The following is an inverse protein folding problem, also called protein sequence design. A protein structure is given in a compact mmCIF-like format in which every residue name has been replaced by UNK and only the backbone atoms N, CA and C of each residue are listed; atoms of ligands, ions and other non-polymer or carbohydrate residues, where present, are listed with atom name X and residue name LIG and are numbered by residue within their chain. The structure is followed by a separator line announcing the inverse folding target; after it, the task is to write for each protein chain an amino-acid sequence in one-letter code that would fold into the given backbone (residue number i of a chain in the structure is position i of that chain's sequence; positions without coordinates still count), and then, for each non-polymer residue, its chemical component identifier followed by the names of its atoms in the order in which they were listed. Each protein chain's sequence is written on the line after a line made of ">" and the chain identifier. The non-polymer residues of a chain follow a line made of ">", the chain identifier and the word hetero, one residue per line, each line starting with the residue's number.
data_IF_881394714450
#
_entry.id   IF_881394714450
#
_cell.length_a   1.000
_cell.length_b   1.000
_cell.length_c   1.000
_cell.angle_alpha   90.00
_cell.angle_beta   90.00
_cell.angle_gamma   90.00
#
_symmetry.space_group_name_H-M   'P 1'
#
loop_
_entity.id
_entity.type
_entity.pdbx_description
1 polymer ?
#
# COMPACT_ATOMS: atom_id res chain seq x y z
N UNK A 1 3.34 -56.07 14.43
CA UNK A 1 2.01 -55.35 15.17
C UNK A 1 3.17 -54.07 15.35
N UNK A 2 2.33 -53.03 14.66
CA UNK A 2 2.40 -51.47 14.80
C UNK A 2 3.52 -50.95 13.48
N UNK A 3 3.02 -50.72 12.38
CA UNK A 3 2.89 -49.50 11.89
C UNK A 3 3.36 -48.36 12.23
N UNK A 4 3.83 -47.53 11.62
CA UNK A 4 4.12 -46.65 11.39
C UNK A 4 4.28 -45.59 10.21
N UNK A 5 3.02 -45.30 9.53
CA UNK A 5 2.52 -44.79 8.44
C UNK A 5 2.99 -43.30 8.63
N UNK A 6 4.29 -42.48 8.35
CA UNK A 6 4.36 -41.25 7.81
C UNK A 6 3.96 -40.77 7.26
N UNK A 7 3.12 -40.26 7.39
CA UNK A 7 2.27 -39.45 6.35
C UNK A 7 3.21 -37.89 5.61
N UNK A 8 3.64 -38.21 4.97
CA UNK A 8 4.08 -37.26 3.85
C UNK A 8 3.00 -36.25 3.78
N UNK A 9 2.62 -35.41 4.20
CA UNK A 9 1.63 -33.94 3.52
C UNK A 9 2.99 -33.54 2.51
N UNK A 10 2.42 -33.73 1.48
CA UNK A 10 2.94 -33.48 0.12
C UNK A 10 1.69 -32.33 0.01
N UNK A 11 2.69 -30.57 0.74
CA UNK A 11 1.92 -29.65 -0.10
C UNK A 11 2.31 -29.61 -1.24
N UNK A 12 1.21 -30.02 -2.60
CA UNK A 12 1.32 -28.99 -3.70
C UNK A 12 1.47 -28.37 -3.89
N UNK A 13 2.06 -27.09 -3.96
CA UNK A 13 2.57 -25.95 -4.46
C UNK A 13 1.36 -26.09 -5.26
N UNK A 14 0.04 -26.04 -5.43
CA UNK A 14 -0.68 -25.48 -6.47
C UNK A 14 -0.34 -24.31 -7.41
N UNK A 15 0.50 -24.35 -7.96
CA UNK A 15 0.51 -22.82 -8.35
C UNK A 15 -0.71 -22.49 -9.47
N UNK A 16 -1.16 -22.12 -8.56
CA UNK A 16 -2.51 -20.93 -8.85
C UNK A 16 -1.79 -19.78 -10.02
N UNK A 17 -1.55 -19.73 -10.95
CA UNK A 17 -1.38 -18.35 -11.17
C UNK A 17 -2.67 -17.24 -11.09
N UNK A 18 -1.82 -16.05 -10.24
CA UNK A 18 -2.86 -15.31 -9.61
C UNK A 18 -3.59 -14.53 -10.90
N UNK A 19 -4.74 -14.46 -10.91
CA UNK A 19 -5.96 -14.04 -11.87
C UNK A 19 -5.49 -11.86 -11.58
N UNK A 20 -5.85 -11.45 -12.89
CA UNK A 20 -4.69 -10.59 -13.08
C UNK A 20 -5.97 -9.66 -14.11
N UNK A 21 -5.59 -8.37 -13.80
CA UNK A 21 -6.71 -6.97 -14.33
C UNK A 21 -6.40 -6.23 -14.66
N UNK A 22 -6.06 -5.68 -16.26
CA UNK A 22 -5.54 -4.28 -16.13
C UNK A 22 -6.61 -3.20 -16.35
N UNK A 23 -6.37 -2.05 -15.88
CA UNK A 23 -7.05 -0.82 -16.12
C UNK A 23 -6.12 0.52 -16.45
N UNK A 24 -6.94 1.77 -17.17
CA UNK A 24 -6.30 2.58 -17.69
C UNK A 24 -6.25 3.34 -16.52
N UNK A 25 -5.62 4.00 -16.09
CA UNK A 25 -5.60 5.26 -15.34
C UNK A 25 -5.15 6.86 -15.77
N UNK A 26 -5.25 7.75 -15.06
CA UNK A 26 -4.79 8.81 -15.70
C UNK A 26 -3.14 9.05 -15.53
N UNK A 27 -2.03 8.24 -14.77
CA UNK A 27 -0.99 8.31 -14.82
C UNK A 27 -0.54 7.28 -15.71
N UNK A 28 -1.19 6.39 -16.20
CA UNK A 28 -0.86 4.63 -17.16
C UNK A 28 -1.37 3.88 -16.99
N UNK A 29 -1.59 2.18 -17.54
CA UNK A 29 -1.90 1.61 -17.49
C UNK A 29 -1.54 0.42 -16.22
N UNK A 30 -2.21 0.54 -15.49
CA UNK A 30 -1.92 -0.76 -14.11
C UNK A 30 -2.46 -2.07 -14.26
N UNK A 31 -1.61 -3.17 -14.13
CA UNK A 31 -1.85 -4.63 -13.76
C UNK A 31 -2.40 -5.04 -12.17
N UNK A 32 -3.54 -5.19 -11.55
CA UNK A 32 -3.37 -5.55 -10.41
C UNK A 32 -4.06 -6.89 -10.58
N UNK A 33 -4.47 -7.69 -9.16
CA UNK A 33 -4.63 -8.97 -8.68
C UNK A 33 -6.80 -8.85 -9.23
N UNK A 34 -7.01 -9.81 -9.15
CA UNK A 34 -8.39 -10.65 -8.67
C UNK A 34 -8.27 -11.77 -7.58
N UNK A 35 -8.74 -11.10 -6.18
CA UNK A 35 -8.97 -11.88 -5.53
C UNK A 35 -10.49 -11.93 -4.72
N UNK A 36 -10.57 -12.78 -4.15
CA UNK A 36 -11.35 -13.33 -3.14
C UNK A 36 -11.19 -13.07 -1.93
N UNK A 37 -12.60 -12.65 -1.09
CA UNK A 37 -12.59 -12.35 0.09
C UNK A 37 -12.97 -13.70 0.92
N UNK A 38 -11.92 -13.59 1.95
CA UNK A 38 -11.98 -14.98 3.16
C UNK A 38 -12.95 -14.82 3.74
N UNK A 39 -13.72 -14.34 3.90
CA UNK A 39 -15.09 -13.79 4.65
C UNK A 39 -16.61 -14.78 3.86
N UNK A 40 -16.62 -14.01 2.67
CA UNK A 40 -18.09 -14.08 1.72
C UNK A 40 -17.30 -14.89 0.20
N UNK A 41 -16.31 -15.09 0.08
CA UNK A 41 -15.63 -15.34 -1.52
C UNK A 41 -15.78 -14.57 -2.16
N UNK A 42 -16.42 -13.22 -2.32
CA UNK A 42 -17.01 -12.30 -2.84
C UNK A 42 -15.34 -11.45 -3.64
N UNK A 43 -15.81 -11.53 -5.12
CA UNK A 43 -14.45 -10.81 -6.21
C UNK A 43 -14.04 -9.72 -5.49
N UNK A 44 -12.62 -9.01 -5.08
CA UNK A 44 -12.64 -7.71 -5.18
C UNK A 44 -11.38 -7.77 -6.03
N UNK A 45 -11.05 -6.29 -6.23
CA UNK A 45 -9.63 -5.89 -6.90
C UNK A 45 -8.80 -5.11 -6.42
N UNK A 46 -7.14 -5.51 -6.48
CA UNK A 46 -6.61 -4.89 -5.48
C UNK A 46 -5.30 -4.54 -6.45
N UNK A 47 -4.83 -3.84 -6.19
CA UNK A 47 -3.59 -2.67 -7.01
C UNK A 47 -2.86 -2.35 -5.82
N UNK A 48 -1.76 -2.89 -5.83
CA UNK A 48 -0.36 -2.98 -4.17
C UNK A 48 0.66 -2.56 -4.87
N UNK A 49 1.58 -1.53 -4.02
CA UNK A 49 2.79 -0.97 -4.71
C UNK A 49 2.61 0.13 -5.72
N UNK A 50 1.52 0.84 -5.78
CA UNK A 50 1.46 1.95 -6.26
C UNK A 50 2.42 2.93 -6.07
N UNK A 51 3.41 3.63 -6.73
CA UNK A 51 4.38 4.75 -6.33
C UNK A 51 3.18 5.96 -6.23
N UNK A 52 3.36 6.62 -5.14
CA UNK A 52 2.71 8.05 -5.31
C UNK A 52 3.52 9.30 -4.65
N UNK A 53 5.04 9.33 -4.67
CA UNK A 53 6.04 9.68 -4.51
C UNK A 53 7.14 9.10 -5.21
N UNK A 54 8.31 9.82 -5.36
CA UNK A 54 9.47 9.36 -5.68
C UNK A 54 10.50 8.91 -4.20
N UNK A 55 11.16 7.86 -4.66
CA UNK A 55 12.01 7.23 -3.85
C UNK A 55 12.81 8.72 -2.88
N UNK A 56 12.46 8.65 -1.40
CA UNK A 56 13.59 9.54 -0.58
C UNK A 56 14.29 9.66 -0.12
N UNK A 57 15.38 8.96 -1.53
CA UNK A 57 17.08 7.95 -0.72
C UNK A 57 18.00 9.72 -1.21
N UNK A 58 19.34 9.68 -0.72
CA UNK A 58 19.79 10.74 -1.37
C UNK A 58 19.85 11.89 -0.95
N UNK A 59 19.99 12.85 -1.69
CA UNK A 59 19.05 14.26 -1.69
C UNK A 59 18.27 14.55 -1.58
N UNK A 60 17.08 13.60 -1.71
CA UNK A 60 15.43 13.98 -1.07
C UNK A 60 15.56 13.16 0.46
N UNK A 61 16.54 12.48 1.00
CA UNK A 61 16.34 12.08 2.15
C UNK A 61 16.22 13.17 3.33
N UNK A 62 15.20 13.19 4.17
CA UNK A 62 14.80 13.86 4.89
C UNK A 62 14.07 15.68 4.05
N UNK A 63 14.08 15.49 2.86
CA UNK A 63 13.33 16.37 2.81
C UNK A 63 12.02 16.28 2.28
N UNK A 64 11.05 17.26 1.94
CA UNK A 64 9.27 16.83 1.53
C UNK A 64 9.61 16.27 0.12
N UNK A 65 8.58 15.29 0.29
CA UNK A 65 8.53 14.30 -1.02
C UNK A 65 8.09 15.23 -2.41
N UNK A 66 8.54 14.29 -3.22
CA UNK A 66 8.21 14.96 -4.67
C UNK A 66 7.20 13.75 -5.42
N UNK A 67 6.36 14.71 -5.97
CA UNK A 67 5.42 13.41 -7.10
C UNK A 67 5.94 12.29 -7.74
N UNK A 68 5.70 10.88 -7.71
CA UNK A 68 6.03 9.95 -8.72
C UNK A 68 6.25 10.77 -10.21
N UNK A 69 5.21 10.93 -10.53
CA UNK A 69 5.07 11.24 -11.97
C UNK A 69 4.17 9.97 -12.74
N UNK A 70 4.13 10.11 -14.11
CA UNK A 70 3.02 9.43 -14.95
C UNK A 70 4.18 8.00 -15.43
N UNK A 71 4.19 7.18 -15.96
CA UNK A 71 4.53 5.50 -16.35
C UNK A 71 4.63 5.52 -17.72
N UNK A 72 5.44 4.95 -18.90
CA UNK A 72 4.73 4.25 -20.17
C UNK A 72 4.66 2.80 -20.25
N UNK A 73 3.74 2.39 -20.76
CA UNK A 73 3.16 0.66 -20.35
C UNK A 73 2.18 0.96 -19.45
N UNK A 74 2.36 -0.72 -19.28
CA UNK A 74 1.97 -1.59 -18.35
C UNK A 74 2.70 -1.26 -16.69
N UNK A 75 2.05 -0.70 -15.95
CA UNK A 75 3.12 -0.94 -14.40
C UNK A 75 2.38 -2.15 -13.98
N UNK A 76 3.17 -3.24 -13.27
CA UNK A 76 2.66 -4.04 -12.43
C UNK A 76 2.38 -3.68 -11.04
N UNK A 77 1.02 -3.68 -10.59
CA UNK A 77 0.88 -3.34 -8.96
C UNK A 77 -0.02 -4.83 -8.19
N UNK A 78 1.15 -5.62 -8.46
CA UNK A 78 0.89 -6.95 -7.96
C UNK A 78 1.19 -7.53 -6.84
N UNK A 79 2.10 -6.79 -6.06
CA UNK A 79 2.73 -6.74 -4.88
C UNK A 79 2.88 -5.75 -3.86
N UNK A 80 2.54 -5.59 -2.63
CA UNK A 80 3.43 -4.33 -1.59
C UNK A 80 4.33 -4.00 -2.08
N UNK A 81 4.44 -2.53 -2.30
CA UNK A 81 5.90 -1.86 -1.95
C UNK A 81 6.94 -2.18 -0.51
N UNK A 82 7.79 -1.65 -0.17
CA UNK A 82 8.45 -2.11 0.25
C UNK A 82 7.95 -0.90 1.53
N UNK A 83 7.99 -1.85 2.88
CA UNK A 83 7.50 -1.23 4.29
C UNK A 83 8.83 -0.31 4.27
N UNK A 84 8.14 0.92 4.83
CA UNK A 84 8.97 1.98 5.56
C UNK A 84 10.30 1.40 6.64
N UNK A 85 11.21 2.29 6.41
CA UNK A 85 12.41 1.85 7.28
C UNK A 85 11.99 1.63 8.45
N UNK A 86 12.40 0.88 9.13
CA UNK A 86 11.50 0.99 10.86
C UNK A 86 12.89 -0.65 11.95
N UNK A 87 12.59 -0.13 13.05
CA UNK A 87 13.05 -1.26 13.97
C UNK A 87 12.31 -2.69 13.63
N UNK A 88 12.79 -3.81 14.10
CA UNK A 88 12.30 -4.83 13.57
C UNK A 88 11.24 -5.43 14.82
N UNK A 89 10.16 -5.87 14.66
CA UNK A 89 9.20 -6.11 15.45
C UNK A 89 9.91 -6.44 16.59
N UNK A 90 10.80 -7.29 16.56
CA UNK A 90 11.24 -8.00 17.81
C UNK A 90 12.22 -7.27 18.51
N UNK A 91 12.63 -5.91 18.20
CA UNK A 91 13.19 -5.11 18.46
C UNK A 91 12.91 -3.79 19.42
N UNK A 92 11.28 -4.09 19.49
CA UNK A 92 10.71 -3.50 20.53
C UNK A 92 10.46 -4.10 21.82
N UNK A 93 10.77 -5.57 21.60
CA UNK A 93 10.31 -6.78 22.93
C UNK A 93 11.49 -7.31 23.08
N UNK A 94 12.95 -6.83 22.74
CA UNK A 94 14.13 -7.15 22.91
C UNK A 94 15.30 -6.29 23.11
N UNK A 95 16.15 -6.44 23.39
CA UNK A 95 17.70 -5.63 23.04
C UNK A 95 18.38 -6.01 21.66
N UNK A 96 17.38 -6.68 20.73
CA UNK A 96 17.72 -6.82 19.80
C UNK A 96 18.08 -4.76 19.22
N UNK A 97 19.14 -4.67 18.04
CA UNK A 97 18.97 -3.46 17.04
C UNK A 97 18.42 -3.77 15.54
N UNK A 98 18.15 -4.73 15.53
CA UNK A 98 17.57 -5.19 14.20
C UNK A 98 16.78 -3.74 13.49
N UNK A 99 16.59 -3.42 12.49
CA UNK A 99 16.09 -2.84 11.36
C UNK A 99 15.55 -3.22 9.75
N UNK A 100 14.31 -3.23 9.60
CA UNK A 100 13.40 -3.61 8.81
C UNK A 100 12.80 -2.47 7.79
N UNK A 101 12.74 -3.02 6.91
CA UNK A 101 11.96 -2.15 5.63
C UNK A 101 12.99 -1.32 4.25
N UNK A 102 13.02 -0.42 3.85
CA UNK A 102 13.64 0.06 3.03
C UNK A 102 13.23 2.00 3.23
N UNK A 103 14.00 2.79 2.83
CA UNK A 103 13.66 4.14 2.56
C UNK A 103 12.94 4.36 1.24
N UNK A 104 13.26 3.81 0.22
CA UNK A 104 12.28 3.87 -0.83
C UNK A 104 10.67 2.88 -0.31
N UNK A 105 9.81 3.49 0.39
CA UNK A 105 9.07 3.28 1.01
C UNK A 105 7.72 4.12 0.53
N UNK A 106 7.93 4.84 -0.75
CA UNK A 106 6.19 5.97 -0.88
C UNK A 106 5.66 4.95 -1.47
N UNK A 107 5.13 4.04 -1.47
CA UNK A 107 4.13 3.13 -2.70
C UNK A 107 2.52 3.58 -1.25
N UNK A 108 1.05 3.12 -2.10
CA UNK A 108 0.12 2.66 -1.84
C UNK A 108 -0.85 1.96 -2.46
N UNK A 109 -1.72 1.59 -2.31
CA UNK A 109 -2.60 0.26 -2.25
C UNK A 109 -3.78 0.80 -2.70
N UNK A 110 -4.43 0.11 -3.81
CA UNK A 110 -6.15 0.27 -3.83
C UNK A 110 -6.66 -0.99 -3.84
N UNK A 111 -8.08 -0.81 -3.01
CA UNK A 111 -9.10 -2.44 -3.20
C UNK A 111 -10.02 -1.55 -3.50
N UNK A 112 -11.01 -2.70 -4.47
CA UNK A 112 -12.19 -2.25 -4.88
C UNK A 112 -13.11 -3.62 -5.47
N UNK A 113 -14.41 -3.48 -5.27
CA UNK A 113 -15.32 -4.35 -5.13
C UNK A 113 -15.60 -4.56 -6.88
N UNK A 114 -15.34 -3.77 -7.40
CA UNK A 114 -15.78 -3.48 -8.70
C UNK A 114 -15.06 -2.76 -9.81
N UNK A 115 -14.77 -3.22 -10.94
CA UNK A 115 -14.08 -2.33 -11.73
C UNK A 115 -14.68 -1.15 -12.18
N UNK A 116 -14.35 -0.23 -12.38
CA UNK A 116 -14.60 0.76 -12.95
C UNK A 116 -15.78 1.35 -14.07
N UNK A 117 -16.95 1.55 -14.43
CA UNK A 117 -17.83 1.45 -15.57
C UNK A 117 -17.87 2.84 -15.88
N UNK A 118 -17.94 3.16 -17.36
CA UNK A 118 -18.80 4.26 -17.73
C UNK A 118 -20.06 4.60 -17.62
N UNK A 119 -20.38 5.80 -17.04
CA UNK A 119 -21.18 6.55 -15.82
C UNK A 119 -21.58 5.48 -14.70
N UNK A 120 -20.93 5.12 -14.04
CA UNK A 120 -21.14 4.62 -13.05
C UNK A 120 -21.71 5.31 -12.03
N UNK A 121 -22.11 5.23 -10.61
CA UNK A 121 -22.37 6.25 -9.58
C UNK A 121 -20.65 5.72 -8.70
N UNK A 122 -20.01 7.16 -8.93
CA UNK A 122 -18.84 7.18 -8.00
C UNK A 122 -18.86 6.53 -6.23
N UNK A 123 -17.75 5.89 -5.70
CA UNK A 123 -18.32 4.81 -4.53
C UNK A 123 -17.23 5.84 -3.44
N UNK A 124 -17.76 6.09 -2.12
CA UNK A 124 -16.72 6.53 -1.14
C UNK A 124 -15.83 6.13 -1.02
N UNK A 125 -14.66 6.59 -0.66
CA UNK A 125 -13.06 6.66 -0.53
C UNK A 125 -12.53 6.25 0.95
N UNK A 126 -12.30 4.89 1.41
CA UNK A 126 -12.00 5.03 2.46
C UNK A 126 -10.20 5.20 2.57
N UNK A 127 -9.60 6.25 3.33
CA UNK A 127 -8.07 6.07 3.34
C UNK A 127 -7.13 5.86 4.65
N UNK A 128 -6.85 4.95 4.69
CA UNK A 128 -5.82 3.89 5.95
C UNK A 128 -5.03 4.66 6.30
N UNK A 129 -5.04 5.41 7.12
CA UNK A 129 -3.35 6.10 8.07
C UNK A 129 -2.62 4.96 9.06
N UNK A 130 -1.87 4.15 8.57
CA UNK A 130 -1.03 3.19 8.84
C UNK A 130 -0.53 4.08 10.79
N UNK A 131 -0.59 3.17 12.12
CA UNK A 131 -0.78 3.69 13.60
C UNK A 131 0.75 2.98 13.44
N UNK A 132 0.96 3.20 14.71
CA UNK A 132 2.66 2.91 14.97
C UNK A 132 3.51 4.04 15.68
N UNK A 133 2.64 4.88 16.08
CA UNK A 133 3.24 6.25 17.13
C UNK A 133 4.80 6.73 16.12
N UNK A 134 4.32 7.16 14.83
CA UNK A 134 5.59 7.54 13.31
C UNK A 134 6.74 6.81 14.01
N UNK A 135 6.76 5.49 14.47
CA UNK A 135 8.23 4.52 14.46
C UNK A 135 7.82 3.30 13.81
N UNK A 136 6.66 2.84 13.67
CA UNK A 136 6.74 1.19 13.18
C UNK A 136 5.05 1.19 11.98
N UNK A 137 5.18 0.18 11.96
CA UNK A 137 4.06 -0.49 10.71
C UNK A 137 3.90 0.20 9.50
N UNK A 138 3.23 -0.04 8.63
CA UNK A 138 2.80 -0.17 7.24
C UNK A 138 1.45 0.19 6.91
N UNK A 139 1.39 -0.13 5.68
CA UNK A 139 0.25 0.46 4.66
C UNK A 139 0.08 -0.94 4.15
N UNK A 140 0.62 -2.09 4.37
CA UNK A 140 1.01 -3.33 3.38
C UNK A 140 -0.10 -3.92 3.89
N UNK A 141 -0.75 -4.82 2.18
CA UNK A 141 -1.90 -5.31 2.42
C UNK A 141 -1.92 -6.57 3.20
N UNK A 142 -1.16 -7.26 3.81
CA UNK A 142 -1.13 -7.78 5.21
C UNK A 142 -1.11 -7.56 6.32
N UNK A 143 -0.90 -5.94 6.45
CA UNK A 143 -1.77 -5.38 7.60
C UNK A 143 -2.68 -4.40 7.67
N UNK A 144 -3.13 -4.32 6.58
CA UNK A 144 -4.26 -3.57 5.96
C UNK A 144 -5.25 -4.80 6.10
N UNK A 145 -5.73 -5.15 7.08
CA UNK A 145 -7.52 -5.94 6.80
C UNK A 145 -8.70 -5.38 6.10
N UNK A 146 -8.50 -5.48 4.85
CA UNK A 146 -9.20 -4.87 4.07
C UNK A 146 -11.06 -5.92 3.84
N UNK A 147 -10.72 -7.28 4.02
CA UNK A 147 -11.60 -7.99 3.83
C UNK A 147 -13.17 -7.90 4.51
N UNK A 148 -12.93 -7.03 5.54
CA UNK A 148 -14.34 -6.68 6.58
C UNK A 148 -15.37 -5.42 5.22
N UNK A 149 -13.79 -4.70 4.75
CA UNK A 149 -14.54 -3.26 3.71
C UNK A 149 -15.34 -3.89 2.54
N UNK A 150 -14.57 -4.87 1.54
CA UNK A 150 -14.66 -5.46 0.59
C UNK A 150 -16.01 -5.96 0.39
N UNK A 151 -16.93 -6.26 1.55
CA UNK A 151 -18.31 -6.33 1.60
C UNK A 151 -18.81 -5.13 1.58
N UNK A 152 -18.63 -4.29 1.67
CA UNK A 152 -19.44 -2.76 1.38
C UNK A 152 -19.30 -1.98 -0.02
N UNK A 153 -19.67 -1.22 -0.20
CA UNK A 153 -19.60 -0.34 -1.55
C UNK A 153 -18.73 0.60 -1.90
N UNK A 154 -17.41 0.28 -1.18
CA UNK A 154 -16.44 1.64 -1.27
C UNK A 154 -14.76 1.04 -1.72
N UNK A 155 -14.02 2.18 -1.79
CA UNK A 155 -12.83 2.40 -2.59
C UNK A 155 -12.30 2.33 -1.00
N UNK A 156 -11.02 1.61 -0.93
CA UNK A 156 -10.23 1.38 -0.01
C UNK A 156 -8.72 1.54 -0.24
N UNK A 157 -8.24 3.01 0.46
CA UNK A 157 -6.61 3.30 0.10
C UNK A 157 -5.53 3.04 1.27
N UNK A 158 -4.61 2.49 1.18
CA UNK A 158 -3.64 2.32 2.27
C UNK A 158 -2.41 1.88 1.73
N UNK A 159 -1.90 3.54 2.66
CA UNK A 159 -0.17 3.83 2.06
C UNK A 159 0.48 3.82 3.35
N UNK A 160 1.70 3.78 2.47
CA UNK A 160 2.89 4.09 3.27
C UNK A 160 3.75 5.45 4.15
N UNK A 161 3.84 6.11 4.50
CA UNK A 161 4.75 7.37 5.04
C UNK A 161 6.30 7.06 5.83
N UNK A 162 7.09 7.91 5.71
CA UNK A 162 8.42 7.99 6.38
C UNK A 162 8.22 7.65 8.12
N UNK A 163 8.93 7.24 8.34
CA UNK A 163 8.87 6.90 9.77
C UNK A 163 10.04 7.11 10.91
N UNK A 164 10.18 7.32 11.96
CA UNK A 164 11.18 7.40 12.61
C UNK A 164 12.10 8.93 12.17
N UNK A 165 13.40 9.06 12.40
CA UNK A 165 14.00 10.04 12.18
C UNK A 165 14.13 10.12 10.16
N UNK A 166 13.81 9.03 9.63
CA UNK A 166 13.57 9.54 8.46
C UNK A 166 12.60 10.35 7.61
N UNK A 167 11.13 10.41 8.28
CA UNK A 167 9.83 10.83 8.32
C UNK A 167 9.91 12.39 9.25
N UNK A 168 10.93 12.51 10.79
CA UNK A 168 10.45 13.37 11.14
C UNK A 168 11.91 13.75 12.21
N UNK A 169 13.02 13.79 11.74
CA UNK A 169 14.29 14.45 11.70
C UNK A 169 13.63 16.01 11.50
N UNK A 170 14.20 17.02 12.59
CA UNK A 170 14.60 18.47 12.21
C UNK A 170 15.68 18.90 12.32
N UNK A 171 16.13 19.78 11.93
CA UNK A 171 17.54 20.27 11.83
C UNK A 171 17.03 22.27 12.33
N UNK A 172 15.83 22.42 12.23
CA UNK A 172 15.57 23.34 11.78
C UNK A 172 16.49 24.49 10.74
N UNK A 173 16.52 23.66 9.62
CA UNK A 173 17.19 24.45 8.01
C UNK A 173 16.67 23.69 7.02
N UNK A 174 16.75 23.93 5.73
CA UNK A 174 16.16 24.28 4.56
C UNK A 174 16.31 21.93 4.43
N UNK A 175 17.66 21.48 4.99
CA UNK A 175 17.96 20.04 4.50
C UNK A 175 17.03 18.81 5.17
N UNK A 176 16.70 19.71 6.43
CA UNK A 176 15.69 18.36 7.27
C UNK A 176 14.80 19.77 7.91
N UNK A 177 13.64 20.18 7.27
CA UNK A 177 13.00 21.06 8.07
C UNK A 177 12.03 20.16 9.28
N UNK A 178 11.82 19.04 9.00
CA UNK A 178 10.78 18.59 9.83
C UNK A 178 9.71 18.19 9.30
N UNK A 179 9.09 17.13 9.72
CA UNK A 179 7.93 16.84 9.14
C UNK A 179 7.58 15.70 7.96
N UNK A 180 8.34 15.37 7.28
CA UNK A 180 8.42 14.65 5.75
C UNK A 180 7.57 13.68 6.00
N UNK A 181 7.25 12.97 6.97
CA UNK A 181 6.41 12.25 7.10
C UNK A 181 5.00 12.78 7.22
N UNK A 182 4.35 13.48 7.95
CA UNK A 182 3.28 14.38 7.36
C UNK A 182 3.13 14.96 5.83
N UNK A 183 4.30 15.38 5.17
CA UNK A 183 3.91 15.73 3.95
C UNK A 183 4.28 14.48 3.13
N UNK A 184 4.46 13.52 3.68
CA UNK A 184 4.16 12.37 2.65
C UNK A 184 2.96 11.92 2.60
N UNK A 185 2.12 12.05 4.18
CA UNK A 185 0.82 11.47 4.00
C UNK A 185 -0.07 12.80 3.43
N UNK A 186 0.09 14.02 3.23
CA UNK A 186 -0.28 15.15 2.78
C UNK A 186 -0.13 14.92 1.11
N UNK A 187 0.86 14.44 0.41
CA UNK A 187 1.17 14.14 -0.87
C UNK A 187 0.61 12.97 -0.92
N UNK A 188 0.34 11.83 -0.62
CA UNK A 188 -0.23 10.61 -0.77
C UNK A 188 -2.09 11.18 -0.99
N UNK A 189 -2.70 12.10 -0.42
CA UNK A 189 -3.89 12.28 -0.15
C UNK A 189 -4.01 13.02 -1.30
N UNK A 190 -3.63 13.98 -1.36
CA UNK A 190 -3.46 15.03 -2.69
C UNK A 190 -3.42 13.89 -4.27
N UNK A 191 -2.38 12.76 -4.19
CA UNK A 191 -2.61 11.65 -5.34
C UNK A 191 -3.76 10.65 -5.68
N UNK A 192 -4.40 10.67 -4.12
CA UNK A 192 -5.98 9.75 -3.76
C UNK A 192 -7.04 10.91 -4.26
N UNK A 193 -6.90 12.44 -4.21
CA UNK A 193 -7.54 13.26 -4.95
C UNK A 193 -7.75 13.20 -5.91
N UNK A 194 -6.91 13.15 -6.66
CA UNK A 194 -6.46 13.38 -8.11
C UNK A 194 -6.71 12.22 -8.88
N UNK A 195 -6.59 11.17 -8.62
CA UNK A 195 -6.81 10.26 -9.20
C UNK A 195 -7.80 8.18 -8.57
N UNK A 196 -8.03 8.74 -7.94
CA UNK A 196 -9.12 7.50 -7.03
C UNK A 196 -10.46 7.44 -8.02
N UNK A 197 -10.92 8.90 -8.59
CA UNK A 197 -11.97 8.68 -10.08
C UNK A 197 -11.67 7.17 -10.96
N UNK A 198 -9.81 7.02 -11.28
CA UNK A 198 -9.73 5.82 -11.93
C UNK A 198 -10.10 4.67 -11.83
N UNK A 199 -10.39 4.56 -10.11
CA UNK A 199 -10.77 3.48 -9.73
C UNK A 199 -11.99 3.32 -8.93
N UNK A 200 -13.49 4.23 -9.63
CA UNK A 200 -14.19 4.45 -9.20
C UNK A 200 -14.46 4.90 -7.97
N UNK A 201 -13.71 5.21 -7.40
CA UNK A 201 -13.96 6.27 -6.44
C UNK A 201 -14.21 7.39 -6.54
N UNK A 202 -15.12 8.13 -5.37
CA UNK A 202 -15.56 9.68 -5.26
C UNK A 202 -14.77 10.46 -4.37
N UNK A 203 -13.71 11.54 -5.55
CA UNK A 203 -12.51 12.45 -4.88
C UNK A 203 -13.54 13.27 -3.82
N UNK A 204 -14.39 13.71 -3.77
CA UNK A 204 -15.11 14.91 -3.37
C UNK A 204 -15.88 13.77 -1.94
N UNK A 205 -16.15 12.28 -1.62
CA UNK A 205 -16.70 12.03 -0.53
C UNK A 205 -15.20 10.86 0.00
N UNK A 206 -13.80 11.58 0.59
CA UNK A 206 -13.18 10.75 0.83
C UNK A 206 -12.95 10.83 2.53
N UNK A 207 -13.32 9.73 3.60
CA UNK A 207 -13.01 9.67 4.58
C UNK A 207 -11.76 9.22 5.21
#
# INVERSE_FOLDING_TARGET
>A
INSFCSIHLILEQINMEEETVVIQTKLGQLRGLVKHSVLNDKTYYAFLGIPFGKPPLGDLRFKAPQPYGDWEGIRDALKDGNDPKQPGLMSLYSQSFESSGSEDCLYLNIYMNELPRINEEKKPVLVSIPSGGFLCWSGSSTKCGVDNFMNGDVVVVSFNYRLGAFGFLSLENDEAPGNAGLKDQTLALKWVHDNIDSFGGDPNNVT
#
